data_IF_326261811293
#
_entry.id   IF_326261811293
#
_cell.length_a   1.000
_cell.length_b   1.000
_cell.length_c   1.000
_cell.angle_alpha   90.00
_cell.angle_beta   90.00
_cell.angle_gamma   90.00
#
_symmetry.space_group_name_H-M   'P 1'
#
loop_
_entity.id
_entity.type
_entity.pdbx_description
1 polymer ?
#
# COMPACT_ATOMS: atom_id res chain seq x y z
N UNK A 1 6.17 34.49 13.44
CA UNK A 1 5.32 32.90 14.04
C UNK A 1 6.14 32.48 12.61
N UNK A 2 7.27 31.97 12.52
CA UNK A 2 7.75 30.60 11.84
C UNK A 2 7.40 29.45 11.98
N UNK A 3 6.95 29.43 10.72
CA UNK A 3 6.35 27.87 10.40
C UNK A 3 7.46 27.18 10.66
N UNK A 4 7.75 25.86 11.10
CA UNK A 4 8.68 25.13 10.61
C UNK A 4 8.43 24.08 9.64
N UNK A 5 9.34 24.27 8.79
CA UNK A 5 9.32 23.74 7.83
C UNK A 5 10.37 22.47 7.52
N UNK A 6 9.92 21.53 8.60
CA UNK A 6 11.05 19.84 8.59
C UNK A 6 11.04 19.67 7.78
N UNK A 7 12.20 19.52 6.82
CA UNK A 7 13.12 18.85 6.17
C UNK A 7 12.42 17.85 5.14
N UNK A 8 12.48 18.47 3.81
CA UNK A 8 12.20 17.46 3.20
C UNK A 8 14.17 17.14 2.40
N UNK A 9 14.29 16.12 2.89
CA UNK A 9 16.00 15.60 2.60
C UNK A 9 15.66 15.38 0.77
N UNK A 10 16.53 17.06 0.32
CA UNK A 10 17.19 16.51 -0.56
C UNK A 10 17.98 15.39 -1.33
N UNK A 11 17.64 13.87 -1.62
CA UNK A 11 18.01 12.88 -1.92
C UNK A 11 18.35 13.26 -3.23
N UNK A 12 19.45 13.32 -3.88
CA UNK A 12 20.16 13.16 -5.66
C UNK A 12 18.78 13.54 -6.12
N UNK A 13 19.16 14.57 -7.13
CA UNK A 13 17.87 15.09 -8.14
C UNK A 13 18.04 13.84 -9.03
N UNK A 14 16.80 12.94 -8.79
CA UNK A 14 16.18 12.23 -9.49
C UNK A 14 15.94 12.80 -11.10
N UNK A 15 16.27 12.21 -12.25
CA UNK A 15 15.78 12.67 -13.13
C UNK A 15 15.02 11.49 -14.42
N UNK A 16 14.54 12.44 -15.62
CA UNK A 16 13.99 11.48 -16.84
C UNK A 16 14.74 11.57 -17.71
N UNK A 17 15.99 10.27 -18.07
CA UNK A 17 16.50 10.49 -19.12
C UNK A 17 16.27 10.30 -20.40
N UNK A 18 14.95 9.08 -20.46
CA UNK A 18 14.68 9.66 -22.08
C UNK A 18 12.70 8.97 -21.88
N UNK A 19 11.89 9.67 -22.76
CA UNK A 19 10.43 9.22 -22.61
C UNK A 19 10.21 8.16 -24.04
N UNK A 20 9.96 7.23 -24.02
CA UNK A 20 9.59 6.11 -25.17
C UNK A 20 8.06 5.64 -25.07
N UNK A 21 8.10 5.34 -26.30
CA UNK A 21 6.53 5.11 -26.96
C UNK A 21 6.59 4.12 -27.98
N UNK A 22 5.40 2.90 -27.82
CA UNK A 22 5.19 1.72 -28.75
C UNK A 22 3.97 2.21 -29.19
N UNK A 23 3.49 1.52 -30.29
CA UNK A 23 1.95 1.95 -31.00
C UNK A 23 1.74 0.00 -31.08
N UNK A 24 2.57 -1.15 -30.59
CA UNK A 24 2.27 -1.96 -30.81
C UNK A 24 2.66 -2.93 -29.14
N UNK A 25 1.74 -4.07 -29.02
CA UNK A 25 1.91 -4.35 -27.72
C UNK A 25 2.88 -5.82 -27.53
N UNK A 26 3.86 -5.71 -26.72
CA UNK A 26 5.17 -6.76 -27.06
C UNK A 26 6.00 -6.57 -27.88
N UNK A 27 6.57 -5.04 -28.11
CA UNK A 27 7.56 -4.62 -29.26
C UNK A 27 8.05 -3.32 -28.08
N UNK A 28 9.58 -3.21 -28.74
CA UNK A 28 10.17 -2.26 -28.07
C UNK A 28 9.96 -1.34 -28.27
N UNK A 29 10.43 0.08 -27.46
CA UNK A 29 9.57 1.40 -27.37
C UNK A 29 10.47 2.06 -28.08
N UNK A 30 10.07 3.05 -28.74
CA UNK A 30 11.43 4.25 -29.15
C UNK A 30 11.18 5.69 -28.87
N UNK A 31 12.26 6.23 -28.09
CA UNK A 31 12.54 7.33 -27.72
C UNK A 31 11.60 8.57 -28.36
N UNK A 32 10.87 9.61 -27.67
CA UNK A 32 10.07 10.28 -28.62
C UNK A 32 10.92 11.76 -27.62
N UNK A 33 10.72 13.06 -28.30
CA UNK A 33 11.06 14.49 -27.47
C UNK A 33 10.16 14.31 -26.28
N UNK A 34 9.46 14.31 -25.88
CA UNK A 34 8.14 14.36 -25.16
C UNK A 34 7.02 13.36 -25.36
N UNK A 35 6.30 13.07 -23.87
CA UNK A 35 4.95 11.96 -23.72
C UNK A 35 3.91 13.03 -23.51
N UNK A 36 3.04 12.95 -23.91
CA UNK A 36 1.61 13.75 -23.20
C UNK A 36 0.80 12.38 -22.22
N UNK A 37 0.84 12.45 -20.99
CA UNK A 37 0.16 11.12 -20.42
C UNK A 37 -1.18 11.71 -20.04
N UNK A 38 -2.29 10.95 -20.19
CA UNK A 38 -3.93 11.16 -19.48
C UNK A 38 -4.29 10.37 -18.52
N UNK A 39 -5.60 10.31 -18.49
CA UNK A 39 -5.72 9.57 -17.07
C UNK A 39 -5.67 7.77 -17.27
N UNK A 40 -5.68 7.32 -18.56
CA UNK A 40 -5.27 5.98 -19.44
C UNK A 40 -4.20 5.55 -19.73
N UNK A 41 -2.75 6.36 -19.39
CA UNK A 41 -1.55 6.20 -19.40
C UNK A 41 -0.76 7.16 -20.72
N UNK A 42 0.14 7.09 -21.17
CA UNK A 42 0.83 7.24 -22.36
C UNK A 42 0.29 7.44 -23.49
N UNK A 43 -0.43 8.78 -24.09
CA UNK A 43 -0.98 8.79 -25.56
C UNK A 43 -0.38 8.34 -26.42
N UNK A 44 -0.84 7.89 -27.27
CA UNK A 44 -0.75 6.81 -28.10
C UNK A 44 0.44 5.69 -28.51
N UNK A 45 0.80 5.14 -27.15
CA UNK A 45 1.05 3.88 -26.44
C UNK A 45 0.14 2.98 -26.39
N UNK A 46 0.80 1.70 -26.83
CA UNK A 46 0.10 0.85 -26.67
C UNK A 46 -1.12 0.36 -25.21
N UNK A 47 -0.09 0.13 -24.48
CA UNK A 47 -0.43 -0.10 -23.13
C UNK A 47 -1.23 0.85 -22.22
N UNK A 48 -1.39 2.02 -23.05
CA UNK A 48 -2.78 3.08 -22.48
C UNK A 48 -4.10 2.04 -22.45
N UNK A 49 -4.63 2.37 -21.31
CA UNK A 49 -5.71 1.98 -20.80
C UNK A 49 -6.18 1.83 -19.13
N UNK A 50 -7.32 1.65 -18.92
CA UNK A 50 -8.17 1.49 -17.78
C UNK A 50 -7.89 0.41 -16.99
N UNK A 51 -6.15 0.47 -16.72
CA UNK A 51 -6.02 -0.54 -16.00
C UNK A 51 -5.31 0.38 -14.84
N UNK A 52 -4.49 -0.49 -14.04
CA UNK A 52 -3.94 0.25 -12.97
C UNK A 52 -1.94 0.23 -13.30
N UNK A 53 -1.69 -0.36 -14.53
CA UNK A 53 -0.46 -0.50 -14.87
C UNK A 53 -0.21 0.69 -16.58
N UNK A 54 -0.66 2.15 -16.25
CA UNK A 54 -0.66 2.87 -17.15
C UNK A 54 0.90 3.13 -18.06
N UNK A 55 1.67 3.48 -16.50
CA UNK A 55 3.03 3.87 -17.19
C UNK A 55 4.22 2.79 -16.08
N UNK A 56 4.81 2.70 -17.43
CA UNK A 56 6.15 2.06 -16.96
C UNK A 56 7.08 2.64 -16.82
N UNK A 57 8.15 2.40 -15.52
CA UNK A 57 9.44 3.20 -15.01
C UNK A 57 10.50 2.35 -15.29
N UNK A 58 11.60 2.31 -15.56
CA UNK A 58 13.20 1.78 -15.52
C UNK A 58 14.38 2.58 -15.13
N UNK A 59 14.98 2.29 -14.27
CA UNK A 59 16.16 3.06 -13.39
C UNK A 59 17.54 2.64 -14.89
N UNK A 60 18.10 3.67 -14.99
CA UNK A 60 18.88 3.67 -16.18
C UNK A 60 20.12 3.14 -15.22
N UNK A 61 20.74 2.44 -13.99
CA UNK A 61 20.72 1.95 -13.50
C UNK A 61 21.27 0.57 -13.22
N UNK A 62 19.94 -0.03 -13.23
CA UNK A 62 19.36 -1.53 -13.94
C UNK A 62 19.90 -1.49 -15.57
N UNK A 63 19.56 -0.55 -16.27
CA UNK A 63 20.06 -1.00 -17.72
C UNK A 63 21.42 -1.02 -17.81
N UNK A 64 22.05 -0.33 -17.28
CA UNK A 64 23.60 -0.59 -17.23
C UNK A 64 24.22 -1.66 -16.18
N UNK A 65 23.26 -1.97 -15.33
CA UNK A 65 24.13 -3.32 -14.94
C UNK A 65 23.53 -4.57 -15.61
N UNK A 66 22.45 -4.46 -16.47
CA UNK A 66 22.23 -5.38 -17.15
C UNK A 66 23.49 -5.68 -18.76
N UNK A 67 22.79 -4.15 -19.03
CA UNK A 67 23.65 -4.01 -20.32
C UNK A 67 25.73 -4.85 -20.31
N UNK A 68 26.05 -4.89 -18.70
CA UNK A 68 27.34 -5.33 -18.93
C UNK A 68 27.07 -6.93 -18.45
N UNK A 69 26.21 -7.34 -17.87
CA UNK A 69 25.97 -8.57 -17.94
C UNK A 69 25.93 -9.25 -19.39
N UNK A 70 24.79 -8.60 -20.36
CA UNK A 70 24.61 -9.17 -21.56
C UNK A 70 25.62 -8.93 -22.54
N UNK A 71 26.81 -8.61 -21.82
CA UNK A 71 27.91 -7.51 -23.07
C UNK A 71 27.69 -7.01 -24.67
N UNK A 72 26.41 -5.82 -24.26
CA UNK A 72 25.84 -5.32 -25.14
C UNK A 72 25.29 -3.91 -24.39
N UNK A 73 25.20 -3.23 -25.67
CA UNK A 73 24.49 -1.74 -25.54
C UNK A 73 23.40 -1.60 -25.40
N UNK A 74 23.10 -1.65 -24.16
CA UNK A 74 20.93 -1.45 -24.58
C UNK A 74 20.90 -0.20 -24.61
N UNK A 75 19.65 0.24 -25.84
CA UNK A 75 18.86 1.39 -25.92
C UNK A 75 17.67 1.84 -24.82
N UNK A 76 17.49 3.07 -24.93
CA UNK A 76 16.24 3.30 -24.27
C UNK A 76 15.32 2.76 -25.11
N UNK A 77 14.20 2.41 -24.55
CA UNK A 77 13.04 1.91 -24.75
C UNK A 77 13.05 0.47 -24.65
N UNK A 78 14.29 -0.44 -25.19
CA UNK A 78 14.47 -1.56 -25.32
C UNK A 78 13.80 -2.79 -24.42
N UNK A 79 13.47 -2.73 -23.24
CA UNK A 79 12.61 -2.99 -22.18
C UNK A 79 11.00 -2.86 -22.12
N UNK A 80 10.47 -2.10 -22.85
CA UNK A 80 9.48 -2.02 -23.08
C UNK A 80 9.24 -0.67 -22.01
N UNK A 81 9.50 -0.12 -21.39
CA UNK A 81 9.81 1.00 -20.53
C UNK A 81 9.26 2.30 -21.19
N UNK A 82 8.44 3.67 -20.22
CA UNK A 82 7.41 4.46 -21.28
C UNK A 82 8.69 5.76 -20.62
N UNK A 83 9.57 5.45 -19.29
CA UNK A 83 10.23 6.49 -19.10
C UNK A 83 11.35 5.70 -18.83
N UNK A 84 12.73 6.11 -18.88
CA UNK A 84 13.83 5.88 -18.49
C UNK A 84 14.48 6.71 -17.58
N UNK A 85 14.77 6.23 -16.02
CA UNK A 85 14.90 7.35 -14.72
C UNK A 85 16.66 6.92 -14.58
N UNK A 86 17.09 8.49 -13.78
CA UNK A 86 18.63 8.48 -13.53
C UNK A 86 18.52 9.02 -11.84
N UNK A 87 19.35 8.21 -11.00
CA UNK A 87 19.34 8.79 -9.85
C UNK A 87 18.09 8.63 -8.75
N UNK A 88 17.65 7.06 -9.30
CA UNK A 88 16.46 6.81 -8.24
C UNK A 88 16.56 5.23 -8.05
N UNK A 89 16.76 4.50 -7.29
CA UNK A 89 16.25 2.80 -7.11
C UNK A 89 15.09 2.75 -7.28
N UNK A 90 13.97 2.56 -7.86
CA UNK A 90 12.49 2.32 -8.35
C UNK A 90 12.36 1.29 -7.94
N UNK A 91 12.86 -0.10 -7.49
CA UNK A 91 12.93 -1.44 -7.07
C UNK A 91 12.39 -1.26 -5.59
N UNK A 92 13.06 0.13 -4.68
CA UNK A 92 13.34 0.28 -2.93
C UNK A 92 12.17 0.75 -2.60
N UNK A 93 11.16 1.46 -3.77
CA UNK A 93 10.19 2.13 -3.28
C UNK A 93 8.68 1.13 -3.05
N UNK A 94 7.65 1.44 -2.50
CA UNK A 94 6.29 1.07 -1.68
C UNK A 94 5.00 1.00 -2.65
N UNK A 95 3.74 0.16 -2.84
CA UNK A 95 2.87 0.36 -3.27
C UNK A 95 2.37 1.53 -2.94
N UNK A 96 1.79 2.02 -3.89
CA UNK A 96 1.16 3.73 -3.21
C UNK A 96 2.20 4.86 -3.05
N UNK A 97 3.40 5.13 -2.82
CA UNK A 97 4.30 6.21 -3.42
C UNK A 97 4.02 6.49 -4.73
N UNK A 98 4.27 7.69 -4.08
CA UNK A 98 4.14 9.12 -5.63
C UNK A 98 5.04 9.15 -6.11
N UNK A 99 4.73 9.39 -7.48
CA UNK A 99 6.09 10.22 -8.42
C UNK A 99 5.73 11.55 -9.05
N UNK A 100 6.20 12.44 -8.72
CA UNK A 100 6.21 14.62 -9.17
C UNK A 100 7.26 13.98 -10.35
N UNK A 101 6.04 13.92 -11.81
CA UNK A 101 7.47 13.72 -12.89
C UNK A 101 7.14 15.07 -13.93
N UNK A 102 7.78 15.75 -14.47
CA UNK A 102 7.54 16.99 -14.94
C UNK A 102 6.31 17.56 -14.40
N UNK A 103 5.03 17.62 -15.41
CA UNK A 103 3.77 17.66 -14.97
C UNK A 103 2.86 17.20 -14.34
N UNK A 104 2.96 15.79 -14.21
CA UNK A 104 2.46 14.89 -13.96
C UNK A 104 2.61 14.12 -12.48
N UNK A 105 1.48 13.26 -11.53
CA UNK A 105 1.59 12.82 -10.42
C UNK A 105 1.59 10.96 -10.81
N UNK A 106 2.24 10.16 -10.56
CA UNK A 106 2.13 8.67 -10.88
C UNK A 106 2.05 7.89 -9.80
N UNK A 107 1.18 7.31 -9.33
CA UNK A 107 1.29 6.41 -8.39
C UNK A 107 1.67 5.31 -8.02
N UNK A 108 2.59 4.59 -7.76
CA UNK A 108 2.99 3.19 -7.48
C UNK A 108 2.07 2.07 -7.90
N UNK A 109 1.93 1.10 -8.44
CA UNK A 109 0.92 0.35 -8.25
C UNK A 109 1.17 -1.43 -8.53
N UNK A 110 2.71 -1.98 -9.26
CA UNK A 110 3.34 -2.96 -9.19
C UNK A 110 5.02 -3.06 -9.21
N UNK A 111 5.63 -3.44 -8.62
CA UNK A 111 6.58 -3.64 -8.99
C UNK A 111 7.25 -5.13 -9.39
N UNK A 112 7.73 -4.69 -10.66
CA UNK A 112 8.31 -5.80 -11.42
C UNK A 112 7.06 -6.84 -12.54
N UNK A 113 6.94 -7.52 -12.88
CA UNK A 113 6.37 -8.01 -13.53
C UNK A 113 6.36 -10.18 -13.89
N UNK A 114 5.12 -10.40 -14.40
CA UNK A 114 5.23 -12.01 -14.38
C UNK A 114 5.88 -11.84 -16.48
N UNK A 115 7.58 -12.94 -16.47
CA UNK A 115 7.67 -12.82 -17.50
C UNK A 115 7.47 -13.33 -18.10
N UNK A 116 6.86 -13.33 -19.90
CA UNK A 116 6.27 -13.90 -21.02
C UNK A 116 7.16 -15.01 -21.11
N UNK A 117 8.39 -15.10 -21.10
CA UNK A 117 9.31 -15.90 -21.15
C UNK A 117 9.14 -16.09 -22.53
N UNK A 118 9.38 -16.96 -24.08
CA UNK A 118 9.56 -17.00 -24.89
C UNK A 118 8.98 -15.85 -25.87
N UNK A 119 7.71 -15.87 -25.24
CA UNK A 119 6.62 -15.01 -26.22
C UNK A 119 7.27 -14.06 -26.16
N UNK A 120 8.17 -13.03 -25.06
CA UNK A 120 8.99 -11.80 -25.33
C UNK A 120 10.29 -11.69 -26.35
N UNK A 121 9.85 -10.38 -27.50
CA UNK A 121 10.92 -10.33 -28.12
C UNK A 121 12.01 -10.08 -27.65
N UNK A 122 11.90 -9.15 -26.21
CA UNK A 122 13.50 -9.15 -25.46
C UNK A 122 13.87 -9.98 -24.80
N UNK A 123 13.09 -11.11 -24.42
CA UNK A 123 13.61 -12.07 -23.60
C UNK A 123 14.35 -13.33 -24.94
N UNK A 124 13.62 -13.28 -26.15
CA UNK A 124 14.11 -14.41 -27.14
C UNK A 124 15.75 -13.27 -27.79
N UNK A 125 15.77 -12.38 -27.50
CA UNK A 125 16.85 -11.73 -28.20
C UNK A 125 18.07 -11.39 -26.96
N UNK A 126 17.54 -11.44 -25.60
CA UNK A 126 18.44 -11.40 -24.55
C UNK A 126 18.65 -11.91 -23.53
N UNK A 127 17.95 -13.46 -23.55
CA UNK A 127 18.05 -14.56 -22.74
C UNK A 127 17.31 -13.98 -21.48
N UNK A 128 17.15 -12.86 -21.00
CA UNK A 128 16.59 -12.34 -19.40
C UNK A 128 15.89 -11.29 -19.53
N UNK A 129 15.49 -10.36 -18.70
CA UNK A 129 14.73 -9.37 -18.50
C UNK A 129 14.89 -8.57 -17.19
N UNK A 130 15.11 -7.72 -17.28
CA UNK A 130 15.11 -6.53 -15.78
C UNK A 130 13.68 -5.89 -15.33
N UNK A 131 13.20 -5.94 -16.09
CA UNK A 131 11.55 -5.33 -16.33
C UNK A 131 10.70 -6.24 -14.82
N UNK A 132 11.00 -7.51 -15.18
CA UNK A 132 10.49 -8.18 -14.13
C UNK A 132 10.84 -8.63 -12.62
N UNK A 133 11.94 -7.66 -12.37
CA UNK A 133 12.26 -7.70 -11.08
C UNK A 133 12.74 -6.06 -10.60
N UNK A 134 13.43 -5.12 -11.67
CA UNK A 134 13.62 -3.84 -10.90
C UNK A 134 12.60 -2.76 -11.77
N UNK A 135 12.09 -3.32 -13.04
CA UNK A 135 10.64 -2.39 -13.25
C UNK A 135 9.84 -1.87 -12.73
N UNK A 136 8.71 -0.45 -12.73
CA UNK A 136 7.96 0.07 -11.44
C UNK A 136 6.49 0.03 -12.90
N UNK A 137 5.66 -0.69 -12.58
CA UNK A 137 4.46 0.35 -13.09
C UNK A 137 3.61 1.13 -12.03
N UNK A 138 3.18 2.03 -13.08
CA UNK A 138 2.48 3.07 -12.08
C UNK A 138 0.85 3.62 -12.82
N UNK A 139 0.13 4.01 -12.38
CA UNK A 139 -1.29 4.61 -12.28
C UNK A 139 -1.40 6.54 -12.55
N UNK A 140 -2.23 6.65 -13.17
CA UNK A 140 -1.75 8.54 -13.46
C UNK A 140 -2.88 8.40 -12.46
N UNK A 141 -2.47 9.46 -11.31
CA UNK A 141 -3.22 10.41 -10.39
C UNK A 141 -3.52 12.07 -11.20
N UNK A 142 -2.58 12.80 -12.06
CA UNK A 142 -2.55 13.74 -12.40
C UNK A 142 -1.99 13.82 -13.87
N UNK A 143 -2.83 13.86 -14.86
CA UNK A 143 -2.56 14.29 -16.30
C UNK A 143 -1.42 15.23 -16.33
N UNK A 144 -0.60 14.99 -17.51
CA UNK A 144 0.81 16.24 -17.98
C UNK A 144 1.40 15.78 -19.08
N UNK A 145 2.91 16.70 -19.16
CA UNK A 145 3.53 16.03 -19.98
C UNK A 145 4.87 15.95 -19.07
N UNK A 146 5.62 14.93 -20.07
CA UNK A 146 6.75 14.79 -19.19
C UNK A 146 7.97 14.44 -20.41
N UNK A 147 9.18 15.34 -20.26
CA UNK A 147 10.32 14.82 -21.40
C UNK A 147 11.20 15.03 -20.28
N UNK A 148 12.45 14.80 -21.43
CA UNK A 148 13.73 14.59 -20.81
C UNK A 148 14.51 15.60 -20.33
N UNK A 149 14.82 15.39 -19.18
CA UNK A 149 15.61 15.89 -17.87
C UNK A 149 14.47 16.60 -16.82
N UNK A 150 13.41 16.17 -16.90
CA UNK A 150 12.16 16.84 -15.79
C UNK A 150 12.82 16.23 -14.61
N UNK A 151 12.78 16.85 -13.38
CA UNK A 151 12.80 16.30 -12.25
C UNK A 151 11.96 15.11 -11.92
N UNK A 152 12.47 14.02 -10.96
CA UNK A 152 11.38 13.32 -10.43
C UNK A 152 11.46 13.15 -8.90
N UNK A 153 10.36 13.75 -8.26
CA UNK A 153 10.76 13.94 -6.98
C UNK A 153 9.55 12.46 -6.09
N UNK A 154 10.06 11.75 -5.28
CA UNK A 154 9.62 10.68 -4.56
C UNK A 154 8.71 11.56 -3.68
N UNK A 155 7.46 10.93 -3.58
CA UNK A 155 6.07 11.14 -2.43
C UNK A 155 6.60 10.15 -1.52
N UNK A 156 6.49 9.39 -0.38
CA UNK A 156 6.58 8.17 -0.09
C UNK A 156 5.14 7.98 0.75
N UNK A 157 4.07 7.17 0.50
CA UNK A 157 3.08 6.79 1.09
C UNK A 157 3.84 6.37 2.66
N UNK A 158 2.49 6.82 3.47
CA UNK A 158 2.33 7.13 5.08
C UNK A 158 1.18 6.14 5.08
N UNK A 159 1.50 4.73 5.58
CA UNK A 159 0.58 3.90 5.53
C UNK A 159 -0.31 4.64 7.20
N UNK A 160 -1.65 5.18 7.63
CA UNK A 160 -2.63 6.13 8.73
C UNK A 160 -2.86 4.87 9.32
N UNK A 161 -2.92 4.82 10.30
CA UNK A 161 -3.52 3.91 11.42
C UNK A 161 -4.44 4.40 12.99
N UNK A 162 -5.25 3.98 13.03
CA UNK A 162 -6.18 4.18 14.14
C UNK A 162 -6.48 3.17 15.13
N UNK A 163 -5.81 3.05 16.14
CA UNK A 163 -6.21 1.89 17.35
C UNK A 163 -7.13 2.47 18.41
N UNK A 164 -8.09 2.00 18.18
CA UNK A 164 -9.08 2.52 19.63
C UNK A 164 -9.24 1.60 20.69
N UNK A 165 -9.09 1.69 21.82
CA UNK A 165 -8.99 1.01 22.84
C UNK A 165 -10.36 1.35 23.49
N UNK A 166 -11.05 0.03 23.93
CA UNK A 166 -12.43 0.48 24.06
C UNK A 166 -12.61 -0.03 25.85
N UNK A 167 -12.39 0.94 26.78
CA UNK A 167 -12.55 0.01 28.38
C UNK A 167 -12.79 1.37 29.23
N UNK A 168 -13.88 0.88 30.24
CA UNK A 168 -14.44 2.04 30.95
C UNK A 168 -13.14 2.47 32.47
N UNK A 169 -12.53 0.88 32.85
CA UNK A 169 -11.73 0.92 33.84
C UNK A 169 -10.46 1.31 33.52
N UNK A 170 -9.90 1.28 32.04
CA UNK A 170 -8.62 1.88 31.81
C UNK A 170 -9.03 3.81 31.33
N UNK A 171 -9.88 3.87 31.06
CA UNK A 171 -10.30 5.62 30.87
C UNK A 171 -10.41 6.01 32.33
N UNK A 172 -10.66 5.20 33.15
CA UNK A 172 -11.48 5.88 34.66
C UNK A 172 -9.77 5.66 35.54
N UNK A 173 -8.95 5.57 34.43
CA UNK A 173 -6.86 5.00 35.78
C UNK A 173 -7.22 3.90 36.71
N UNK A 174 -8.28 3.48 36.51
CA UNK A 174 -8.15 2.20 37.36
C UNK A 174 -7.13 0.89 37.24
N UNK A 175 -6.65 0.54 36.18
CA UNK A 175 -5.60 -0.33 35.11
C UNK A 175 -4.73 0.77 33.56
N UNK A 176 -4.03 0.32 33.64
CA UNK A 176 -2.82 1.08 32.18
C UNK A 176 -3.70 0.07 31.18
N UNK A 177 -4.22 0.85 29.61
CA UNK A 177 -3.97 0.36 28.47
C UNK A 177 -3.06 -0.70 28.47
N UNK A 178 -2.86 -1.72 27.95
CA UNK A 178 -1.62 -2.59 27.34
C UNK A 178 -2.21 -3.22 25.66
N UNK A 179 -3.47 -3.41 25.55
CA UNK A 179 -3.95 -4.01 24.28
C UNK A 179 -3.80 -3.21 23.17
N UNK A 180 -4.40 -2.06 23.52
CA UNK A 180 -3.28 -0.87 22.24
C UNK A 180 -2.03 -0.52 21.87
N UNK A 181 -1.18 -0.45 23.24
CA UNK A 181 -0.08 -0.58 22.80
C UNK A 181 1.00 -1.76 22.31
N UNK A 182 -0.11 -3.00 22.66
CA UNK A 182 0.81 -4.20 22.07
C UNK A 182 -0.11 -4.20 20.72
N UNK A 183 -0.93 -3.40 20.00
CA UNK A 183 -1.56 -3.90 18.52
C UNK A 183 -0.02 -2.49 17.81
N UNK A 184 0.37 -1.60 18.41
CA UNK A 184 0.72 -0.30 17.82
C UNK A 184 2.25 -1.05 17.62
N UNK A 185 3.21 -1.82 18.54
CA UNK A 185 4.49 -2.77 18.73
C UNK A 185 4.17 -3.30 17.74
N UNK A 186 3.31 -4.69 17.13
CA UNK A 186 3.16 -5.28 16.80
C UNK A 186 2.88 -4.83 14.73
N UNK A 187 2.25 -3.71 14.87
CA UNK A 187 2.29 -3.09 13.70
C UNK A 187 3.87 -2.32 12.73
N UNK A 188 4.02 -1.71 13.90
CA UNK A 188 5.52 -1.00 13.55
C UNK A 188 6.60 -2.15 13.20
N UNK A 189 6.51 -3.08 14.02
CA UNK A 189 7.65 -4.14 13.27
C UNK A 189 7.26 -4.59 12.22
N UNK A 190 6.03 -4.85 12.05
CA UNK A 190 5.54 -5.23 10.31
C UNK A 190 5.54 -4.28 9.60
N UNK A 191 5.47 -3.04 9.68
CA UNK A 191 5.77 -2.21 8.72
C UNK A 191 7.45 -1.87 8.41
N UNK A 192 7.70 -1.87 9.59
CA UNK A 192 9.56 -1.19 9.49
C UNK A 192 10.07 -2.70 8.97
N UNK A 193 9.76 -4.06 9.34
CA UNK A 193 10.39 -4.71 8.53
C UNK A 193 10.51 -4.69 6.72
N UNK A 194 9.58 -4.19 6.55
CA UNK A 194 9.24 -3.64 5.13
C UNK A 194 9.66 -2.16 4.91
N UNK A 195 10.46 -1.62 5.40
CA UNK A 195 10.80 -0.10 5.14
C UNK A 195 9.81 0.92 4.95
N UNK A 196 8.53 0.76 5.46
CA UNK A 196 7.27 1.61 5.09
C UNK A 196 6.71 2.39 5.84
N UNK A 197 6.48 2.97 6.10
CA UNK A 197 6.46 4.50 6.80
C UNK A 197 5.27 4.16 7.11
N UNK A 198 4.88 4.39 8.39
CA UNK A 198 3.88 4.07 9.33
C UNK A 198 3.23 5.46 10.26
N UNK A 199 1.99 6.02 10.60
CA UNK A 199 1.21 7.23 11.46
C UNK A 199 0.45 6.43 12.19
N UNK A 200 0.74 6.16 13.66
CA UNK A 200 -0.53 5.23 14.49
C UNK A 200 -0.75 6.53 15.33
N UNK A 201 -2.27 6.34 15.34
CA UNK A 201 -2.82 7.30 16.74
C UNK A 201 -3.15 6.27 17.35
N UNK A 202 -3.13 6.22 18.53
CA UNK A 202 -3.88 5.29 19.52
C UNK A 202 -4.77 6.26 20.34
N UNK A 203 -6.14 5.96 20.69
CA UNK A 203 -7.00 6.40 21.52
C UNK A 203 -7.61 5.42 22.39
N UNK A 204 -8.05 6.25 23.67
CA UNK A 204 -8.66 5.18 24.92
C UNK A 204 -9.77 5.85 24.97
N UNK A 205 -10.94 5.19 25.31
CA UNK A 205 -12.24 5.61 25.31
C UNK A 205 -12.73 5.13 25.90
N UNK A 206 -13.96 5.14 27.08
CA UNK A 206 -14.80 4.63 27.83
C UNK A 206 -15.56 3.03 26.87
N UNK A 207 -16.52 1.92 27.24
CA UNK A 207 -17.47 1.69 26.73
C UNK A 207 -18.88 2.30 25.98
N UNK A 208 -18.31 3.34 25.27
CA UNK A 208 -19.47 4.84 24.43
C UNK A 208 -19.55 4.09 23.34
N UNK A 209 -20.89 3.43 22.61
CA UNK A 209 -21.14 3.39 21.27
C UNK A 209 -21.71 4.99 20.57
N UNK A 210 -21.47 6.06 21.12
CA UNK A 210 -21.50 7.36 20.47
C UNK A 210 -19.58 7.83 20.09
N UNK A 211 -19.23 7.71 21.33
CA UNK A 211 -18.67 8.15 21.14
C UNK A 211 -16.78 6.94 20.07
N UNK A 212 -17.16 5.64 20.18
CA UNK A 212 -16.62 5.17 18.80
C UNK A 212 -17.57 5.38 17.68
N UNK A 213 -18.55 5.41 17.29
CA UNK A 213 -19.59 5.85 16.36
C UNK A 213 -18.72 7.42 16.31
N UNK A 214 -18.06 8.52 16.23
CA UNK A 214 -17.92 9.28 15.85
C UNK A 214 -16.56 9.16 15.60
N UNK A 215 -15.65 8.92 16.52
CA UNK A 215 -14.51 8.47 16.07
C UNK A 215 -14.09 7.38 14.36
N UNK A 216 -15.21 6.57 14.47
CA UNK A 216 -15.20 5.57 13.47
C UNK A 216 -15.39 6.38 11.62
N UNK A 217 -16.55 7.29 12.15
CA UNK A 217 -16.78 8.50 11.19
C UNK A 217 -15.49 9.28 10.42
N UNK A 218 -14.94 9.88 11.84
CA UNK A 218 -13.54 10.42 11.52
C UNK A 218 -12.57 9.68 10.97
N UNK A 219 -12.26 8.14 11.09
CA UNK A 219 -11.19 7.26 10.49
C UNK A 219 -12.23 7.53 9.11
N UNK A 220 -12.90 7.41 9.22
CA UNK A 220 -13.65 7.47 7.39
C UNK A 220 -13.52 8.59 6.28
N UNK A 221 -13.71 9.84 7.30
CA UNK A 221 -13.40 11.00 6.35
C UNK A 221 -12.02 11.02 6.12
N UNK A 222 -11.42 11.08 7.49
CA UNK A 222 -9.42 11.41 7.29
C UNK A 222 -8.74 9.95 6.42
N UNK A 223 -9.30 8.89 5.67
CA UNK A 223 -8.89 8.16 4.95
C UNK A 223 -7.94 7.58 5.62
N UNK A 224 -7.92 6.94 6.93
CA UNK A 224 -7.40 6.06 7.42
C UNK A 224 -7.27 5.08 6.77
N UNK A 225 -5.80 3.95 6.69
CA UNK A 225 -5.97 2.94 6.15
C UNK A 225 -6.01 1.46 6.35
N UNK A 226 -5.78 1.31 8.13
CA UNK A 226 -6.41 0.60 9.00
C UNK A 226 -6.66 1.09 10.27
N UNK A 227 -8.10 0.39 10.73
CA UNK A 227 -8.70 0.99 11.78
C UNK A 227 -8.77 -0.45 12.86
N UNK A 228 -8.03 -0.54 13.99
CA UNK A 228 -8.04 -1.84 15.03
C UNK A 228 -9.07 -0.65 15.89
N UNK A 229 -10.49 -2.11 16.63
CA UNK A 229 -10.57 -1.51 18.01
C UNK A 229 -9.75 -2.59 18.80
N UNK A 230 -9.83 -2.72 20.40
CA UNK A 230 -9.73 -3.44 21.31
C UNK A 230 -10.28 -3.44 22.68
N UNK A 231 -11.16 -4.47 22.91
CA UNK A 231 -11.93 -4.20 23.83
C UNK A 231 -13.65 -4.42 23.41
N UNK A 232 -14.63 -4.71 24.77
CA UNK A 232 -15.90 -4.83 24.29
C UNK A 232 -16.28 -5.51 23.13
N UNK A 233 -15.63 -6.71 22.69
CA UNK A 233 -15.77 -7.69 22.20
C UNK A 233 -17.09 -9.14 22.50
N UNK A 234 -17.41 -9.23 24.09
CA UNK A 234 -17.54 -10.09 24.50
C UNK A 234 -19.09 -10.26 24.34
N UNK A 235 -20.20 -10.70 25.45
CA UNK A 235 -21.17 -10.77 25.11
C UNK A 235 -22.28 -10.56 26.59
N UNK A 236 -21.38 -9.36 27.16
CA UNK A 236 -22.09 -8.59 28.21
C UNK A 236 -22.76 -7.44 27.82
N UNK A 237 -23.41 -6.34 28.73
CA UNK A 237 -24.31 -6.00 28.27
C UNK A 237 -23.38 -4.15 28.17
N UNK A 238 -22.24 -3.97 28.45
CA UNK A 238 -21.13 -3.21 27.85
C UNK A 238 -20.13 -3.46 26.91
N UNK A 239 -20.56 -4.92 26.25
CA UNK A 239 -19.65 -5.32 24.92
C UNK A 239 -20.28 -4.56 23.86
N UNK A 240 -20.19 -3.27 23.47
CA UNK A 240 -20.83 -2.89 22.69
C UNK A 240 -20.23 -2.73 21.14
N UNK A 241 -18.82 -2.92 21.04
CA UNK A 241 -17.86 -2.54 20.05
C UNK A 241 -18.53 -2.80 19.14
N UNK A 242 -18.98 -4.56 18.78
CA UNK A 242 -19.15 -5.20 17.75
C UNK A 242 -20.10 -4.89 17.04
N UNK A 243 -21.49 -4.65 18.06
CA UNK A 243 -22.74 -3.67 16.99
C UNK A 243 -22.67 -2.45 16.51
N UNK A 244 -21.89 -1.92 16.96
CA UNK A 244 -21.01 -0.29 16.68
C UNK A 244 -20.75 -0.32 15.48
N UNK A 245 -19.55 -1.18 15.57
CA UNK A 245 -18.33 -1.55 14.25
C UNK A 245 -19.46 -2.04 13.01
N UNK A 246 -20.19 -3.06 13.27
CA UNK A 246 -21.12 -4.18 12.36
C UNK A 246 -21.57 -2.71 11.64
N UNK A 247 -22.68 -1.94 12.24
CA UNK A 247 -23.41 -1.01 11.45
C UNK A 247 -23.06 0.03 10.47
N UNK A 248 -21.62 0.14 11.10
CA UNK A 248 -20.70 1.29 10.16
C UNK A 248 -19.81 0.66 8.71
N UNK A 249 -19.75 -0.97 9.13
CA UNK A 249 -19.06 -1.58 7.76
C UNK A 249 -20.25 -1.84 6.26
N UNK A 250 -19.33 -1.24 5.19
CA UNK A 250 -20.10 -1.47 4.22
C UNK A 250 -19.88 -2.93 3.39
N UNK A 251 -18.79 -3.59 3.46
CA UNK A 251 -18.55 -5.06 3.29
C UNK A 251 -17.91 -5.56 4.83
N UNK A 252 -18.35 -6.70 5.05
CA UNK A 252 -18.06 -7.92 6.32
C UNK A 252 -16.77 -8.94 5.57
N UNK A 253 -16.28 -9.03 6.00
CA UNK A 253 -14.78 -10.08 5.74
C UNK A 253 -14.98 -11.39 6.78
N UNK A 254 -16.20 -12.18 7.14
CA UNK A 254 -16.35 -13.29 7.80
C UNK A 254 -15.09 -13.90 8.35
N UNK A 255 -14.71 -14.75 7.30
CA UNK A 255 -13.54 -15.77 6.97
C UNK A 255 -12.18 -15.36 8.00
N UNK A 256 -11.21 -14.19 8.28
CA UNK A 256 -10.77 -13.66 9.31
C UNK A 256 -10.92 -14.31 10.27
N UNK A 257 -12.19 -13.80 11.16
CA UNK A 257 -12.27 -13.98 12.37
C UNK A 257 -12.61 -15.44 12.85
N UNK A 258 -13.51 -15.61 11.13
CA UNK A 258 -13.91 -17.27 11.90
C UNK A 258 -12.51 -18.28 11.91
N UNK A 259 -11.60 -17.94 10.76
CA UNK A 259 -10.42 -18.42 10.88
C UNK A 259 -9.58 -18.65 12.47
N UNK A 260 -9.22 -17.35 12.96
CA UNK A 260 -9.13 -17.04 14.44
C UNK A 260 -9.70 -17.93 15.29
N UNK A 261 -10.84 -17.67 15.61
CA UNK A 261 -11.95 -18.47 16.74
C UNK A 261 -11.61 -20.29 16.36
N UNK A 262 -11.72 -20.47 15.32
CA UNK A 262 -11.78 -22.11 15.45
C UNK A 262 -10.25 -22.30 15.55
N UNK A 263 -8.93 -22.14 15.16
CA UNK A 263 -7.81 -21.95 14.75
C UNK A 263 -7.58 -21.62 16.94
N UNK A 264 -7.70 -21.16 17.90
CA UNK A 264 -7.19 -20.73 18.73
C UNK A 264 -8.25 -21.07 20.09
N UNK A 265 -9.87 -21.52 19.37
CA UNK A 265 -10.57 -21.95 20.21
C UNK A 265 -10.69 -23.51 20.50
N UNK A 266 -9.73 -24.53 19.07
CA UNK A 266 -9.67 -25.09 19.76
C UNK A 266 -8.75 -25.69 20.57
N UNK A 267 -7.54 -24.96 21.20
CA UNK A 267 -7.25 -24.73 22.31
C UNK A 267 -7.57 -24.21 23.26
N UNK A 268 -8.69 -23.22 23.31
CA UNK A 268 -9.13 -22.17 24.20
C UNK A 268 -10.19 -22.33 24.23
N UNK A 269 -11.47 -22.68 24.73
CA UNK A 269 -12.84 -23.45 23.97
C UNK A 269 -13.47 -21.68 24.19
N UNK A 270 -12.96 -20.61 25.35
CA UNK A 270 -13.32 -19.50 25.35
C UNK A 270 -13.14 -18.85 24.32
N UNK A 271 -12.12 -18.66 23.85
CA UNK A 271 -11.71 -18.00 22.26
C UNK A 271 -13.06 -18.19 21.01
N UNK A 272 -13.72 -19.03 21.00
CA UNK A 272 -15.34 -19.02 20.15
C UNK A 272 -16.20 -18.24 20.77
N UNK A 273 -16.04 -17.36 21.85
CA UNK A 273 -17.21 -16.44 22.36
C UNK A 273 -16.97 -15.28 21.86
N UNK A 274 -15.99 -15.09 21.19
CA UNK A 274 -15.36 -13.60 20.45
C UNK A 274 -16.16 -13.17 19.46
N UNK A 275 -16.97 -12.29 19.09
CA UNK A 275 -17.96 -11.63 18.74
C UNK A 275 -17.29 -10.41 17.35
N UNK A 276 -15.84 -10.50 17.47
CA UNK A 276 -14.97 -10.23 16.86
C UNK A 276 -15.06 -9.84 15.10
N UNK A 277 -15.37 -9.01 14.48
CA UNK A 277 -15.64 -8.58 13.03
C UNK A 277 -14.41 -7.76 12.60
N UNK A 278 -14.23 -8.10 11.17
CA UNK A 278 -13.30 -7.71 10.19
C UNK A 278 -14.27 -7.30 9.18
N UNK A 279 -13.91 -6.01 8.45
CA UNK A 279 -14.77 -6.04 7.15
C UNK A 279 -14.23 -4.44 6.27
N UNK A 280 -14.45 -3.42 5.91
CA UNK A 280 -14.19 -2.67 4.85
C UNK A 280 -15.39 -1.33 5.32
N UNK A 281 -15.34 -0.17 5.61
CA UNK A 281 -15.55 1.09 5.95
C UNK A 281 -15.04 2.22 4.63
N UNK A 282 -16.03 2.26 3.94
CA UNK A 282 -15.52 3.41 2.62
C UNK A 282 -13.79 2.32 2.04
N UNK A 283 -12.87 3.01 2.25
CA UNK A 283 -11.50 2.84 2.01
C UNK A 283 -10.52 2.11 3.65
N UNK A 284 -11.19 2.14 4.55
CA UNK A 284 -10.86 2.03 5.57
C UNK A 284 -10.83 0.44 6.06
N UNK A 285 -9.98 -0.39 6.23
CA UNK A 285 -10.35 -2.06 6.74
C UNK A 285 -10.04 -1.93 8.18
N UNK A 286 -11.08 -2.37 8.98
CA UNK A 286 -11.82 -2.49 10.14
C UNK A 286 -11.67 -3.74 10.47
N UNK A 287 -10.60 -3.50 11.96
CA UNK A 287 -10.69 -4.81 12.69
C UNK A 287 -10.87 -5.16 14.34
N UNK A 288 -11.61 -5.97 14.90
CA UNK A 288 -11.73 -5.63 16.24
C UNK A 288 -11.37 -6.80 16.95
N UNK A 289 -11.05 -6.15 17.96
CA UNK A 289 -9.82 -7.45 18.49
C UNK A 289 -10.40 -7.37 19.96
N UNK A 290 -10.29 -8.41 20.63
CA UNK A 290 -10.63 -8.74 22.11
C UNK A 290 -9.94 -7.75 23.35
N UNK A 291 -9.70 -7.23 24.25
CA UNK A 291 -9.16 -6.57 24.99
C UNK A 291 -8.20 -7.22 26.07
N UNK A 292 -7.74 -8.70 26.15
CA UNK A 292 -6.33 -9.29 26.19
C UNK A 292 -5.28 -9.26 25.28
N UNK A 293 -4.40 -8.78 26.40
CA UNK A 293 -3.07 -8.47 25.03
C UNK A 293 -2.16 -9.75 24.93
N UNK A 294 -2.78 -11.16 25.25
CA UNK A 294 -2.57 -12.33 24.49
C UNK A 294 -3.48 -12.71 23.18
N UNK A 295 -5.07 -11.94 23.14
CA UNK A 295 -5.52 -12.41 22.32
C UNK A 295 -5.23 -11.20 21.04
N UNK A 296 -4.56 -10.30 21.64
CA UNK A 296 -4.23 -9.50 20.54
C UNK A 296 -2.99 -9.92 19.86
N UNK A 297 -2.23 -10.33 20.43
CA UNK A 297 -0.95 -11.30 19.85
C UNK A 297 -1.64 -12.20 18.75
N UNK A 298 -2.63 -12.81 19.33
CA UNK A 298 -3.03 -14.49 18.67
C UNK A 298 -3.71 -13.43 17.60
N UNK A 299 -4.99 -12.75 17.03
CA UNK A 299 -5.25 -11.38 16.08
C UNK A 299 -3.97 -11.83 15.27
N UNK A 300 -3.88 -10.51 15.71
CA UNK A 300 -2.58 -9.54 14.63
C UNK A 300 -1.80 -11.04 14.07
N UNK A 301 -1.34 -11.41 14.93
CA UNK A 301 -0.36 -12.93 14.47
C UNK A 301 -0.81 -13.47 12.79
N UNK A 302 -2.81 -13.40 12.87
CA UNK A 302 -3.32 -13.62 11.34
C UNK A 302 -3.71 -12.63 10.65
N UNK A 303 -4.02 -11.40 11.05
CA UNK A 303 -4.42 -10.28 10.40
C UNK A 303 -3.62 -10.17 9.35
N UNK A 304 -2.48 -10.09 9.73
CA UNK A 304 -0.97 -9.63 9.12
C UNK A 304 -0.80 -10.14 8.40
N UNK A 305 -1.11 -11.39 7.82
CA UNK A 305 -1.19 -12.42 7.04
C UNK A 305 -2.04 -11.49 5.60
N UNK A 306 -2.51 -10.45 5.81
CA UNK A 306 -3.79 -10.72 4.50
C UNK A 306 -4.42 -9.30 4.21
N UNK A 307 -3.88 -8.45 5.64
CA UNK A 307 -4.04 -7.06 5.83
C UNK A 307 -3.51 -6.33 4.10
N UNK A 308 -2.36 -6.44 4.02
CA UNK A 308 -1.87 -5.48 2.96
C UNK A 308 -2.61 -5.90 1.38
N UNK A 309 -3.03 -7.18 1.05
CA UNK A 309 -3.79 -7.65 0.01
C UNK A 309 -5.32 -7.00 0.00
N UNK A 310 -5.78 -7.14 1.09
CA UNK A 310 -7.20 -6.34 1.63
C UNK A 310 -7.07 -5.19 0.82
N UNK A 311 -5.87 -4.56 1.29
CA UNK A 311 -5.78 -2.84 0.88
C UNK A 311 -5.40 -2.78 -1.22
N UNK A 312 -4.65 -3.99 -1.52
CA UNK A 312 -4.22 -3.77 -2.72
C UNK A 312 -5.93 -3.98 -3.81
N UNK A 313 -6.88 -5.10 -2.98
CA UNK A 313 -7.96 -5.52 -3.84
C UNK A 313 -8.80 -4.01 -3.60
N UNK A 314 -9.02 -3.26 -2.22
CA UNK A 314 -9.47 -1.58 -2.28
C UNK A 314 -9.27 -0.96 -3.37
N UNK A 315 -8.10 -0.65 -3.94
CA UNK A 315 -7.45 -0.08 -4.59
C UNK A 315 -7.70 -0.13 -5.92
N UNK A 316 -8.27 -1.90 -6.82
CA UNK A 316 -8.14 -1.85 -7.71
C UNK A 316 -6.50 -2.66 -8.04
N UNK A 317 -5.62 -2.64 -7.48
CA UNK A 317 -3.99 -3.18 -7.91
C UNK A 317 -4.61 -4.82 -7.60
N UNK A 318 -4.55 -5.60 -8.79
CA UNK A 318 -4.54 -7.30 -9.09
C UNK A 318 -3.11 -7.25 -9.25
N UNK A 319 -3.13 -8.39 -8.15
CA UNK A 319 -1.64 -8.75 -8.09
C UNK A 319 -1.64 -10.41 -8.95
N UNK A 320 -2.51 -10.84 -9.58
CA UNK A 320 -2.39 -12.19 -10.35
C UNK A 320 -2.10 -11.91 -11.48
#
# INVERSE_FOLDING_TARGET
>A
MEGDNEGIEIMNTAKVLSVNISKKKGTIKHPVEEITVTETGVMHDAHAGNWHRQVSLLAMESIEKFSMEAKRKINFGEFAENITTQGIELSKHHIFDRFLVGETELELTQIGKECHGTACAIFQEVGNCVMPKEGIFCRVLKAGKIKPNDKILCVPKVVRVSIITLSDRASNGIYEDRSGPKIKEILESFFSARNQKIDIENILIPDDAAALQKLLMECRNNKTDYLFTTGGTGIGERDITVETVSGMLDKQIPGIMETIRVKYGMEKPNALLSRGVAGIMGKTVVYTLPGSVKAVAEYMSEITKTMEHIVFMLHGIDKH
#
